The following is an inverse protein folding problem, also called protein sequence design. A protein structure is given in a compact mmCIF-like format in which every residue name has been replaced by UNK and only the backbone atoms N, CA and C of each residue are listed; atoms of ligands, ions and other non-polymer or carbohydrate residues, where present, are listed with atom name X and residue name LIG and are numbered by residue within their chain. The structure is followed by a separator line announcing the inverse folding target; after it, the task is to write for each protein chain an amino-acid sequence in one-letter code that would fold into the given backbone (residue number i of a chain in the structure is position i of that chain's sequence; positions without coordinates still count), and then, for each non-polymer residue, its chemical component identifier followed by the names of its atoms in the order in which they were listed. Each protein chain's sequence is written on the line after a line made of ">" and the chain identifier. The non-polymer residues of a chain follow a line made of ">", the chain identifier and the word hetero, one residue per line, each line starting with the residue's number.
data_IF_935456603355
#
_entry.id   IF_935456603355
#
_cell.length_a   1.000
_cell.length_b   1.000
_cell.length_c   1.000
_cell.angle_alpha   90.00
_cell.angle_beta   90.00
_cell.angle_gamma   90.00
#
_symmetry.space_group_name_H-M   'P 1'
#
loop_
_entity.id
_entity.type
_entity.pdbx_description
1 polymer ?
#
# COMPACT_ATOMS: atom_id res chain seq x y z
N UNK A 1 17.77 24.02 5.86
CA UNK A 1 17.08 22.57 6.37
C UNK A 1 16.08 22.00 5.66
N UNK A 2 15.90 21.02 4.97
CA UNK A 2 15.27 20.43 4.40
C UNK A 2 13.42 20.28 4.94
N UNK A 3 12.69 20.61 3.99
CA UNK A 3 11.21 21.49 4.42
C UNK A 3 10.61 19.89 3.81
N UNK A 4 9.36 19.72 4.74
CA UNK A 4 8.97 18.46 4.17
C UNK A 4 6.95 18.85 3.22
N UNK A 5 6.91 18.70 2.22
CA UNK A 5 5.51 18.88 2.05
C UNK A 5 4.76 17.65 1.81
N UNK A 6 4.29 17.52 2.40
CA UNK A 6 2.88 16.91 2.71
C UNK A 6 1.50 17.23 1.56
N UNK A 7 1.13 15.91 0.84
CA UNK A 7 -0.29 16.15 -0.14
C UNK A 7 -0.93 15.13 -0.18
N UNK A 8 -2.05 16.07 0.21
CA UNK A 8 -3.73 14.75 0.70
C UNK A 8 -3.54 14.35 2.15
N UNK A 9 -4.85 14.70 2.43
CA UNK A 9 -5.72 14.43 3.91
C UNK A 9 -6.12 13.11 3.93
N UNK A 10 -6.25 12.30 3.23
CA UNK A 10 -6.97 11.33 3.36
C UNK A 10 -7.13 10.99 4.64
N UNK A 11 -8.03 9.55 4.73
CA UNK A 11 -8.23 8.64 5.84
C UNK A 11 -7.36 8.21 6.52
N UNK A 12 -6.44 7.79 5.42
CA UNK A 12 -5.02 6.95 5.52
C UNK A 12 -3.86 7.75 5.56
N UNK A 13 -4.02 9.02 5.50
CA UNK A 13 -3.24 10.14 6.12
C UNK A 13 -2.51 10.65 7.27
N UNK A 14 -3.81 10.81 8.08
CA UNK A 14 -3.61 11.85 9.45
C UNK A 14 -2.81 11.16 10.53
N UNK A 15 -2.98 9.73 10.82
CA UNK A 15 -1.30 9.70 11.65
C UNK A 15 -0.06 10.08 11.46
N UNK A 16 0.12 9.86 10.14
CA UNK A 16 1.86 10.07 9.47
C UNK A 16 1.91 11.57 9.89
N UNK A 17 0.92 12.24 9.39
CA UNK A 17 1.11 13.72 9.51
C UNK A 17 1.26 14.91 11.12
N UNK A 18 0.52 13.67 11.52
CA UNK A 18 0.77 13.95 13.46
C UNK A 18 1.82 13.47 13.48
N UNK A 19 2.31 12.74 13.53
CA UNK A 19 3.57 12.24 13.69
C UNK A 19 4.90 12.91 13.19
N UNK A 20 4.70 13.49 11.74
CA UNK A 20 5.91 14.18 11.38
C UNK A 20 5.95 16.25 12.02
N UNK A 21 4.54 16.40 12.47
CA UNK A 21 4.28 17.24 12.79
C UNK A 21 4.60 17.60 14.35
N UNK A 22 4.96 16.76 14.92
CA UNK A 22 5.47 17.11 16.70
C UNK A 22 6.98 16.65 16.14
N UNK A 23 6.86 15.94 15.30
CA UNK A 23 9.17 15.25 15.00
C UNK A 23 9.57 16.58 14.51
N UNK A 24 8.89 17.26 13.85
CA UNK A 24 10.08 17.97 12.94
C UNK A 24 9.11 19.51 12.99
N UNK A 25 9.75 20.69 12.63
CA UNK A 25 9.52 22.22 12.34
C UNK A 25 9.11 22.48 10.84
N UNK A 26 9.87 21.97 10.17
CA UNK A 26 9.62 22.72 8.54
C UNK A 26 8.75 21.60 7.65
N UNK A 27 7.65 21.86 8.25
CA UNK A 27 6.57 20.93 7.25
C UNK A 27 5.19 21.66 6.69
N UNK A 28 4.95 21.48 5.73
CA UNK A 28 3.69 21.97 5.17
C UNK A 28 2.75 21.00 4.55
N UNK A 29 1.26 21.14 4.72
CA UNK A 29 0.32 20.35 4.24
C UNK A 29 -0.50 20.85 3.47
N UNK A 30 -0.11 19.89 2.26
CA UNK A 30 -1.26 20.82 1.35
C UNK A 30 -2.45 19.69 1.30
N UNK A 31 -3.81 20.36 0.57
CA UNK A 31 -4.93 19.63 0.49
C UNK A 31 -5.68 20.60 -0.67
N UNK A 32 -6.58 19.49 -1.92
CA UNK A 32 -7.79 20.57 -2.33
C UNK A 32 -8.48 21.37 -1.30
N UNK A 33 -9.09 21.33 -0.01
CA UNK A 33 -9.86 21.39 0.09
C UNK A 33 -8.59 22.25 1.73
N UNK A 34 -8.31 23.85 1.73
CA UNK A 34 -7.41 24.16 2.76
C UNK A 34 -8.08 23.86 4.14
N UNK A 35 -9.31 23.80 4.34
CA UNK A 35 -9.68 23.66 5.59
C UNK A 35 -9.53 22.22 6.54
N UNK A 36 -9.51 21.08 5.40
CA UNK A 36 -9.16 19.74 5.79
C UNK A 36 -7.34 19.66 6.22
N UNK A 37 -6.85 20.87 5.39
CA UNK A 37 -4.95 20.56 6.00
C UNK A 37 -5.37 21.07 6.87
N UNK A 38 -5.93 22.44 7.19
CA UNK A 38 -5.83 22.70 8.23
C UNK A 38 -6.22 21.93 9.42
N UNK A 39 -7.18 21.22 9.49
CA UNK A 39 -7.92 20.04 10.13
C UNK A 39 -7.20 18.91 10.75
N UNK A 40 -6.00 18.55 9.68
CA UNK A 40 -4.87 17.44 10.13
C UNK A 40 -3.92 17.95 10.87
N UNK A 41 -3.74 19.32 11.27
CA UNK A 41 -2.70 19.83 12.08
C UNK A 41 -3.27 20.90 13.42
N UNK A 42 -4.59 20.89 13.91
CA UNK A 42 -5.24 21.28 14.19
C UNK A 42 -4.66 21.40 15.77
N UNK A 43 -4.38 20.52 16.41
CA UNK A 43 -3.82 20.00 17.83
C UNK A 43 -1.98 20.24 17.50
N UNK A 44 -1.34 20.70 16.67
CA UNK A 44 -0.72 21.06 16.56
C UNK A 44 0.47 22.75 16.98
N UNK A 45 0.65 23.26 17.98
CA UNK A 45 1.17 24.41 17.91
C UNK A 45 2.66 24.62 18.29
N UNK A 46 2.71 24.82 16.34
CA UNK A 46 3.84 25.12 16.38
C UNK A 46 3.88 26.53 15.04
N UNK A 47 4.10 27.37 15.23
CA UNK A 47 4.38 28.57 13.83
C UNK A 47 5.15 27.79 12.64
N UNK A 48 6.29 26.85 12.75
CA UNK A 48 6.44 26.46 11.46
C UNK A 48 6.09 25.07 10.76
N UNK A 49 4.59 25.01 11.21
CA UNK A 49 4.15 24.02 10.26
C UNK A 49 2.35 24.46 9.85
N UNK A 50 2.57 24.36 8.58
CA UNK A 50 1.88 25.21 7.72
C UNK A 50 0.70 24.50 6.98
N UNK A 51 -0.23 24.85 6.82
CA UNK A 51 -1.15 24.13 6.02
C UNK A 51 -1.70 25.41 4.70
N UNK A 52 -2.29 24.85 3.33
CA UNK A 52 -1.76 25.66 2.45
C UNK A 52 -2.72 24.50 1.60
N UNK A 53 -3.55 25.51 0.52
CA UNK A 53 -4.74 24.70 -0.68
C UNK A 53 -3.75 24.55 -1.46
N UNK A 54 -3.80 22.93 -2.02
CA UNK A 54 -2.55 21.91 -3.19
C UNK A 54 -3.24 22.71 -4.60
N UNK A 55 -2.23 23.08 -5.21
CA UNK A 55 -1.76 23.88 -6.18
C UNK A 55 -0.88 23.72 -6.93
N UNK A 56 -0.67 23.12 -7.87
CA UNK A 56 0.89 22.87 -8.51
C UNK A 56 1.59 24.10 -8.49
N UNK A 57 0.90 24.98 -9.16
CA UNK A 57 2.33 25.97 -9.42
C UNK A 57 2.40 26.62 -8.31
N UNK A 58 1.77 26.88 -7.38
CA UNK A 58 2.02 27.28 -6.08
C UNK A 58 2.82 26.14 -5.24
N UNK A 59 2.75 24.80 -5.68
CA UNK A 59 4.27 23.63 -5.15
C UNK A 59 5.15 23.94 -5.31
N UNK A 60 5.35 23.93 -6.73
CA UNK A 60 6.36 24.17 -7.67
C UNK A 60 7.45 25.63 -7.54
N UNK A 61 6.68 26.85 -6.90
CA UNK A 61 6.84 28.27 -6.00
C UNK A 61 7.86 27.88 -5.36
N UNK A 62 7.27 26.96 -4.06
CA UNK A 62 7.44 26.61 -3.17
C UNK A 62 8.43 25.53 -2.43
N UNK A 63 9.20 24.52 -3.51
CA UNK A 63 9.76 23.54 -3.09
C UNK A 63 11.62 24.15 -3.71
N UNK A 64 12.17 24.22 -2.68
CA UNK A 64 13.82 23.96 -2.57
C UNK A 64 14.58 22.53 -2.79
N UNK A 65 15.42 23.18 -3.46
CA UNK A 65 16.91 21.76 -3.41
C UNK A 65 16.91 21.17 -2.12
N UNK A 66 16.77 19.42 -2.24
CA UNK A 66 16.84 18.80 -1.25
C UNK A 66 15.32 18.83 -0.06
N UNK A 67 14.35 19.15 -0.55
CA UNK A 67 13.03 19.34 -0.24
C UNK A 67 12.26 17.51 0.10
N UNK A 68 11.60 17.79 0.61
CA UNK A 68 10.82 16.03 0.54
C UNK A 68 9.51 16.34 0.21
N UNK A 69 9.06 16.07 -0.85
CA UNK A 69 7.74 15.85 -1.37
C UNK A 69 6.91 14.31 -0.80
N UNK A 70 6.08 14.18 0.02
CA UNK A 70 5.20 13.32 0.37
C UNK A 70 4.34 13.29 -0.39
N UNK A 71 3.81 12.76 -1.30
CA UNK A 71 2.16 12.34 -2.23
C UNK A 71 1.22 11.46 -1.39
N UNK A 72 0.01 11.77 -0.76
CA UNK A 72 -0.90 10.81 -0.38
C UNK A 72 -1.85 11.36 -1.78
N UNK A 73 -2.14 11.96 -2.38
CA UNK A 73 -2.96 12.34 -3.29
C UNK A 73 -3.23 10.49 -4.22
N UNK A 74 -4.19 11.05 -5.48
CA UNK A 74 -4.57 9.59 -6.34
C UNK A 74 -3.53 9.65 -7.19
N UNK A 75 -3.12 8.25 -7.01
CA UNK A 75 -2.09 7.36 -8.03
C UNK A 75 -1.56 8.28 -9.16
N UNK A 76 -3.32 8.59 -10.09
CA UNK A 76 -2.88 9.36 -11.11
C UNK A 76 -2.11 10.76 -11.46
N UNK A 77 -1.55 11.25 -10.38
CA UNK A 77 -1.01 12.53 -9.53
C UNK A 77 0.56 12.02 -9.44
N UNK A 78 0.54 10.88 -9.10
CA UNK A 78 2.35 10.61 -8.22
C UNK A 78 3.14 10.71 -9.41
N UNK A 79 2.44 10.17 -10.39
CA UNK A 79 4.65 10.39 -11.63
C UNK A 79 4.59 12.30 -12.23
N UNK A 80 3.71 12.75 -11.95
CA UNK A 80 3.73 14.33 -12.30
C UNK A 80 4.54 15.20 -10.78
N UNK A 81 4.00 14.92 -10.12
CA UNK A 81 4.18 15.39 -8.57
C UNK A 81 5.89 15.01 -8.50
N UNK A 82 6.58 14.08 -8.96
CA UNK A 82 7.70 13.16 -9.24
C UNK A 82 8.28 13.83 -10.03
N UNK A 83 8.15 14.02 -11.13
CA UNK A 83 8.95 14.60 -12.11
C UNK A 83 9.10 15.83 -11.97
N UNK A 84 7.96 16.68 -11.31
CA UNK A 84 8.04 17.98 -10.55
C UNK A 84 9.55 17.77 -9.70
N UNK A 85 9.48 16.99 -9.06
CA UNK A 85 10.69 16.74 -7.75
C UNK A 85 12.39 16.58 -8.54
N UNK A 86 12.11 15.83 -9.52
CA UNK A 86 13.52 15.43 -10.29
C UNK A 86 13.98 16.95 -10.82
N UNK A 87 12.75 17.51 -11.43
CA UNK A 87 13.52 19.35 -11.88
C UNK A 87 13.43 20.17 -10.65
N UNK A 88 13.30 20.02 -9.72
CA UNK A 88 13.32 20.58 -8.28
C UNK A 88 14.67 20.28 -7.59
N UNK A 89 15.09 18.79 -7.78
CA UNK A 89 15.93 18.61 -7.26
C UNK A 89 15.60 18.17 -5.48
N UNK A 90 14.10 17.55 -5.46
CA UNK A 90 13.67 17.05 -4.01
C UNK A 90 13.10 16.19 -4.00
N UNK A 91 13.80 15.24 -3.43
CA UNK A 91 13.05 13.45 -2.91
C UNK A 91 11.62 13.26 -2.83
N UNK A 92 11.12 12.27 -3.52
CA UNK A 92 9.96 11.89 -3.61
C UNK A 92 9.49 10.76 -2.72
N UNK A 93 8.37 10.35 -1.86
CA UNK A 93 7.80 9.66 -1.02
C UNK A 93 6.07 9.18 -1.44
N UNK A 94 6.05 7.96 -1.32
CA UNK A 94 4.32 7.51 -1.26
C UNK A 94 4.45 6.00 -1.39
N UNK A 95 2.97 6.02 -0.65
CA UNK A 95 2.88 4.63 -0.27
C UNK A 95 2.21 3.92 -1.62
N UNK A 96 2.13 4.35 -2.66
CA UNK A 96 1.52 3.84 -3.64
C UNK A 96 2.76 2.89 -4.27
N UNK A 97 2.11 1.89 -5.31
CA UNK A 97 2.63 0.76 -6.20
C UNK A 97 3.62 1.78 -7.28
N UNK A 98 4.97 1.40 -7.64
CA UNK A 98 5.76 1.48 -8.79
C UNK A 98 5.24 1.27 -9.85
N UNK A 99 4.70 2.07 -10.78
CA UNK A 99 4.29 2.41 -12.12
C UNK A 99 5.93 2.02 -12.94
N UNK A 100 5.54 1.53 -14.00
CA UNK A 100 6.72 1.62 -15.01
C UNK A 100 7.11 3.08 -15.63
N UNK A 101 6.24 4.35 -15.49
CA UNK A 101 6.65 5.14 -15.79
C UNK A 101 7.15 5.95 -14.51
N UNK A 102 6.74 5.86 -13.49
CA UNK A 102 7.65 5.90 -12.12
C UNK A 102 9.17 4.94 -12.26
N UNK A 103 9.17 3.89 -12.24
CA UNK A 103 10.82 3.22 -12.51
C UNK A 103 11.63 3.66 -13.26
N UNK A 104 10.95 4.55 -14.73
CA UNK A 104 11.62 4.99 -15.71
C UNK A 104 12.25 6.24 -15.36
N UNK A 105 12.33 7.09 -14.27
CA UNK A 105 12.55 8.06 -13.60
C UNK A 105 14.05 7.63 -12.86
N UNK A 106 14.85 6.41 -12.40
CA UNK A 106 15.72 5.68 -12.00
C UNK A 106 16.75 6.31 -11.63
N UNK A 107 17.15 6.11 -13.64
CA UNK A 107 18.39 6.76 -13.77
C UNK A 107 18.75 8.32 -13.73
N UNK A 108 17.38 9.12 -13.66
CA UNK A 108 17.59 10.67 -13.43
C UNK A 108 17.85 11.27 -11.83
N UNK A 109 16.94 10.18 -11.12
CA UNK A 109 17.01 10.33 -9.23
C UNK A 109 18.53 9.95 -9.20
N UNK A 110 19.13 8.92 -9.40
CA UNK A 110 20.55 8.45 -8.95
C UNK A 110 21.26 9.60 -9.48
N UNK A 111 20.91 9.93 -10.52
CA UNK A 111 22.23 11.19 -10.92
C UNK A 111 22.33 12.38 -10.36
N UNK A 112 20.70 12.51 -10.06
CA UNK A 112 20.80 13.85 -8.93
C UNK A 112 21.06 13.41 -7.92
N UNK A 113 20.94 12.43 -7.18
CA UNK A 113 21.47 11.89 -5.43
C UNK A 113 19.57 11.79 -4.75
N UNK A 114 19.02 11.68 -6.15
CA UNK A 114 17.76 11.98 -5.10
C UNK A 114 16.86 10.84 -4.81
N UNK A 115 16.01 10.25 -3.71
CA UNK A 115 15.28 9.43 -3.43
C UNK A 115 13.82 9.70 -3.67
N UNK A 116 13.69 8.59 -4.51
CA UNK A 116 12.12 8.28 -4.59
C UNK A 116 11.79 6.77 -4.27
N UNK A 117 11.60 7.04 -2.83
CA UNK A 117 11.09 6.16 -2.74
C UNK A 117 8.83 5.84 -2.50
N UNK A 118 8.93 4.67 -2.67
CA UNK A 118 7.55 3.77 -3.17
C UNK A 118 7.16 2.61 -1.98
N UNK A 119 5.83 2.51 -2.30
CA UNK A 119 5.07 1.21 -1.63
C UNK A 119 5.63 0.56 -0.15
N UNK A 120 6.28 1.88 0.30
CA UNK A 120 6.03 2.40 2.11
C UNK A 120 4.88 2.68 2.75
N UNK A 121 3.84 1.73 2.63
CA UNK A 121 2.36 2.00 3.07
C UNK A 121 2.43 0.71 3.99
N UNK A 122 1.15 -0.01 3.92
CA UNK A 122 0.72 -1.28 4.43
C UNK A 122 1.34 -2.60 3.35
N UNK A 123 0.22 -2.59 2.31
CA UNK A 123 -0.25 -3.54 1.31
C UNK A 123 0.09 -2.36 -0.11
N UNK A 124 1.13 -1.77 -0.62
CA UNK A 124 2.34 -2.22 -0.33
C UNK A 124 3.26 -1.80 0.93
N UNK A 125 4.42 -2.08 1.17
CA UNK A 125 5.08 -1.87 2.29
C UNK A 125 5.64 -2.58 3.97
N UNK A 126 4.37 -2.63 4.70
CA UNK A 126 4.84 -3.74 6.00
C UNK A 126 4.67 -5.17 5.16
N UNK A 127 4.03 -5.64 4.30
CA UNK A 127 4.53 -6.64 3.61
C UNK A 127 5.40 -7.14 3.06
N UNK A 128 6.22 -6.03 2.48
CA UNK A 128 7.28 -6.22 1.61
C UNK A 128 8.49 -6.53 2.72
N UNK A 129 8.16 -5.81 4.17
CA UNK A 129 8.91 -6.44 4.97
C UNK A 129 9.21 -7.33 5.39
N UNK A 130 7.74 -8.46 6.09
CA UNK A 130 7.98 -9.38 5.66
C UNK A 130 8.20 -10.37 5.49
N UNK A 131 8.30 -10.14 4.14
CA UNK A 131 8.85 -11.04 3.02
C UNK A 131 9.72 -11.21 2.72
N UNK A 132 10.75 -9.76 3.14
CA UNK A 132 11.88 -9.74 2.83
C UNK A 132 12.77 -10.94 4.40
N UNK A 133 12.41 -10.57 5.66
CA UNK A 133 12.50 -11.05 6.42
C UNK A 133 12.26 -12.82 6.46
N UNK A 134 11.55 -12.94 5.91
CA UNK A 134 11.15 -14.89 5.59
C UNK A 134 12.20 -14.88 4.68
N UNK A 135 12.34 -14.57 3.79
CA UNK A 135 13.26 -15.03 2.41
C UNK A 135 14.38 -15.10 3.14
N UNK A 136 15.06 -14.28 3.96
CA UNK A 136 16.36 -14.53 4.73
C UNK A 136 16.54 -15.13 5.32
N UNK A 137 15.31 -14.95 6.22
CA UNK A 137 15.32 -16.70 7.23
C UNK A 137 15.30 -17.80 6.65
N UNK A 138 14.64 -18.31 5.50
CA UNK A 138 14.99 -19.44 5.18
C UNK A 138 16.51 -19.36 3.75
N UNK A 139 16.88 -18.42 3.61
CA UNK A 139 18.39 -18.31 3.24
C UNK A 139 19.48 -18.72 3.94
N UNK A 140 18.91 -17.94 5.46
CA UNK A 140 20.12 -18.26 6.51
C UNK A 140 20.48 -20.06 6.60
N UNK A 141 19.59 -20.48 6.64
CA UNK A 141 18.90 -22.34 6.67
C UNK A 141 19.81 -23.33 6.07
N UNK A 142 20.57 -22.15 4.84
CA UNK A 142 21.34 -23.07 3.99
C UNK A 142 21.42 -24.23 3.19
N UNK A 143 19.50 -24.57 2.98
CA UNK A 143 18.88 -25.71 2.44
C UNK A 143 19.38 -25.15 1.37
N UNK A 144 18.87 -26.28 0.49
CA UNK A 144 18.94 -26.13 -1.34
C UNK A 144 17.95 -27.10 -1.76
N UNK A 145 17.55 -26.83 -3.19
CA UNK A 145 16.82 -27.95 -3.68
C UNK A 145 15.17 -27.81 -3.37
N UNK A 146 14.77 -26.79 -3.01
CA UNK A 146 13.52 -26.10 -2.20
C UNK A 146 12.56 -26.01 -3.20
N UNK A 147 11.39 -26.81 -3.17
CA UNK A 147 10.05 -26.35 -3.31
C UNK A 147 9.45 -25.28 -2.11
N UNK A 148 9.02 -23.95 -2.84
CA UNK A 148 8.31 -22.62 -2.32
C UNK A 148 7.30 -22.46 -2.46
N UNK A 149 6.45 -21.88 -1.11
CA UNK A 149 5.04 -22.04 -1.66
C UNK A 149 5.08 -20.55 -0.68
N UNK A 150 4.30 -19.20 -1.39
CA UNK A 150 4.51 -18.04 -0.84
C UNK A 150 3.34 -17.08 -0.73
N UNK A 151 2.64 -16.96 0.31
CA UNK A 151 1.47 -16.36 -0.03
C UNK A 151 1.56 -14.59 1.19
N UNK A 152 0.60 -13.58 0.56
CA UNK A 152 0.98 -12.67 1.63
C UNK A 152 -0.45 -12.15 1.24
N UNK A 153 -1.27 -11.90 2.14
CA UNK A 153 -3.01 -11.28 1.69
C UNK A 153 -2.88 -10.29 3.08
N UNK A 154 -3.96 -9.13 2.32
CA UNK A 154 -3.83 -8.52 2.98
C UNK A 154 -5.60 -8.25 2.96
N UNK A 155 -6.03 -7.28 4.22
CA UNK A 155 -7.29 -7.16 4.24
C UNK A 155 -7.76 -6.11 5.25
N UNK A 156 -8.52 -5.18 4.51
CA UNK A 156 -9.37 -4.04 5.36
C UNK A 156 -10.68 -3.84 5.17
N UNK A 157 -11.13 -4.09 7.09
CA UNK A 157 -12.73 -4.44 7.12
C UNK A 157 -13.11 -3.73 7.95
N UNK A 158 -14.50 -3.80 8.28
CA UNK A 158 -15.24 -3.19 10.06
C UNK A 158 -15.07 -4.28 10.57
N UNK A 159 -14.51 -3.65 11.85
CA UNK A 159 -14.55 -4.71 12.95
C UNK A 159 -15.14 -5.29 13.60
N UNK A 160 -16.50 -4.49 13.27
CA UNK A 160 -17.71 -5.57 13.52
C UNK A 160 -18.55 -5.53 12.05
N UNK A 161 -18.50 -7.19 11.98
CA UNK A 161 -18.71 -7.29 10.23
C UNK A 161 -20.98 -6.60 10.20
N UNK A 162 -20.99 -6.07 8.87
CA UNK A 162 -22.21 -5.40 8.61
C UNK A 162 -22.31 -6.71 7.45
N UNK A 163 -24.15 -6.59 6.44
CA UNK A 163 -24.50 -7.00 5.92
C UNK A 163 -23.76 -6.99 4.39
N UNK A 164 -22.98 -5.95 4.18
CA UNK A 164 -22.11 -5.89 3.25
C UNK A 164 -20.68 -6.58 3.30
N UNK A 165 -20.38 -7.17 4.40
CA UNK A 165 -19.20 -7.78 4.62
C UNK A 165 -17.94 -6.36 4.22
N UNK A 166 -17.98 -5.20 4.19
CA UNK A 166 -17.34 -3.91 3.75
C UNK A 166 -17.72 -2.66 4.60
N UNK A 167 -16.59 -2.09 4.71
CA UNK A 167 -16.65 -0.76 4.98
C UNK A 167 -15.66 0.16 4.06
N UNK A 168 -15.29 1.37 3.60
CA UNK A 168 -14.87 1.88 2.84
C UNK A 168 -13.76 2.95 3.88
N UNK A 169 -12.39 2.49 3.68
CA UNK A 169 -11.36 2.82 4.52
C UNK A 169 -10.50 4.09 3.91
N UNK A 170 -11.30 3.72 2.39
CA UNK A 170 -9.99 4.23 1.46
C UNK A 170 -10.92 4.14 0.19
N UNK A 171 -10.25 4.65 -1.23
CA UNK A 171 -11.42 4.73 -2.69
C UNK A 171 -12.24 3.71 -3.00
N UNK A 172 -13.47 3.58 -3.14
CA UNK A 172 -14.33 2.71 -3.30
C UNK A 172 -13.69 2.28 -4.86
N UNK A 173 -13.78 3.47 -5.66
CA UNK A 173 -13.62 3.00 -7.52
C UNK A 173 -12.09 2.25 -7.21
N UNK A 174 -11.56 2.65 -6.41
CA UNK A 174 -9.84 1.98 -6.59
C UNK A 174 -10.04 0.34 -5.75
N UNK A 175 -11.48 0.07 -5.05
CA UNK A 175 -11.59 -1.29 -4.80
C UNK A 175 -12.20 -1.96 -6.13
N UNK A 176 -13.49 -1.40 -6.30
CA UNK A 176 -14.22 -2.15 -7.63
C UNK A 176 -13.21 -2.23 -9.11
N UNK A 177 -12.25 -1.02 -9.04
CA UNK A 177 -10.89 -1.48 -10.55
C UNK A 177 -10.13 -2.54 -10.26
N UNK A 178 -9.71 -2.49 -8.66
CA UNK A 178 -9.17 -3.34 -8.57
C UNK A 178 -9.28 -4.80 -8.49
N UNK A 179 -10.77 -4.85 -8.95
CA UNK A 179 -11.69 -6.74 -8.69
C UNK A 179 -11.17 -6.80 -10.27
N UNK A 180 -11.86 -5.74 -11.26
CA UNK A 180 -11.95 -6.13 -12.35
C UNK A 180 -10.46 -6.16 -13.26
N UNK A 181 -9.52 -5.67 -12.58
CA UNK A 181 -8.04 -6.21 -13.29
C UNK A 181 -7.59 -7.42 -12.86
N UNK A 182 -7.19 -7.83 -14.24
CA UNK A 182 -6.44 -9.57 -13.65
C UNK A 182 -5.36 -9.17 -13.07
N UNK A 183 -5.42 -10.52 -11.98
CA UNK A 183 -4.20 -10.78 -11.49
C UNK A 183 -3.55 -11.86 -12.22
N UNK A 184 -1.70 -11.61 -11.91
CA UNK A 184 -1.11 -12.93 -12.06
C UNK A 184 -0.05 -13.03 -11.15
N UNK A 185 0.33 -14.76 -10.89
CA UNK A 185 0.33 -15.60 -9.94
C UNK A 185 1.09 -16.53 -10.50
N UNK A 186 1.94 -17.36 -9.37
CA UNK A 186 2.32 -18.30 -9.29
C UNK A 186 1.55 -19.50 -8.79
N UNK A 187 0.93 -20.59 -9.69
CA UNK A 187 0.29 -21.61 -8.99
C UNK A 187 0.68 -23.35 -9.66
N UNK A 188 0.68 -24.37 -8.56
CA UNK A 188 1.47 -25.22 -9.48
C UNK A 188 2.64 -25.01 -9.95
N UNK A 189 3.07 -24.55 -9.57
CA UNK A 189 4.60 -23.89 -10.73
C UNK A 189 4.53 -23.36 -11.93
N UNK A 190 3.52 -23.12 -12.58
CA UNK A 190 2.69 -22.06 -13.92
C UNK A 190 2.50 -20.40 -12.96
N UNK A 191 2.80 -20.00 -14.31
CA UNK A 191 2.20 -18.37 -14.00
C UNK A 191 0.56 -18.62 -14.71
N UNK A 192 -0.13 -18.17 -14.06
CA UNK A 192 -1.72 -18.00 -14.48
C UNK A 192 -1.83 -16.50 -14.51
N UNK A 193 -3.12 -16.22 -14.81
CA UNK A 193 -3.92 -15.34 -15.30
C UNK A 193 -5.28 -14.88 -14.90
N UNK A 194 -5.82 -14.70 -13.76
CA UNK A 194 -7.54 -15.30 -13.58
C UNK A 194 -7.77 -13.86 -12.82
N UNK A 195 -9.46 -13.83 -13.12
CA UNK A 195 -10.50 -12.37 -12.68
C UNK A 195 -10.34 -12.74 -10.86
N UNK A 196 -10.01 -11.40 -10.35
CA UNK A 196 -9.64 -11.69 -9.09
C UNK A 196 -11.38 -12.52 -8.49
N UNK A 197 -12.14 -11.55 -8.96
CA UNK A 197 -13.64 -12.20 -8.18
C UNK A 197 -13.83 -13.47 -8.47
N UNK A 198 -13.60 -14.12 -9.52
CA UNK A 198 -14.29 -15.15 -10.32
C UNK A 198 -13.24 -16.33 -9.27
N UNK A 199 -11.89 -16.27 -8.70
CA UNK A 199 -11.35 -16.99 -7.95
C UNK A 199 -11.32 -16.91 -6.06
N UNK A 200 -12.37 -16.19 -5.90
CA UNK A 200 -12.70 -16.38 -4.47
C UNK A 200 -12.76 -17.68 -3.81
N UNK A 201 -11.56 -17.84 -2.71
CA UNK A 201 -11.10 -19.29 -2.42
C UNK A 201 -10.98 -18.62 -0.58
N UNK A 202 -11.90 -19.56 0.10
CA UNK A 202 -11.49 -19.49 1.45
C UNK A 202 -9.99 -19.68 2.20
N UNK A 203 -9.59 -18.70 2.75
CA UNK A 203 -8.32 -18.83 3.55
C UNK A 203 -8.21 -18.75 5.41
N UNK A 204 -8.23 -19.79 5.82
CA UNK A 204 -8.22 -19.54 7.89
C UNK A 204 -6.77 -18.94 7.74
N UNK A 205 -6.99 -17.87 8.96
CA UNK A 205 -5.64 -17.17 9.60
C UNK A 205 -6.33 -17.23 11.19
N UNK A 206 -5.44 -17.60 11.93
CA UNK A 206 -5.32 -17.79 12.94
C UNK A 206 -6.71 -18.19 13.67
N UNK A 207 -6.98 -19.08 13.25
CA UNK A 207 -8.51 -19.76 12.89
C UNK A 207 -9.96 -19.01 13.04
N UNK A 208 -9.39 -17.88 12.29
CA UNK A 208 -10.54 -17.08 11.52
C UNK A 208 -10.80 -17.32 10.40
N UNK A 209 -12.09 -17.38 9.30
CA UNK A 209 -12.13 -18.08 8.03
C UNK A 209 -12.48 -16.26 7.18
N UNK A 210 -11.41 -16.19 6.38
CA UNK A 210 -11.64 -15.20 5.53
C UNK A 210 -11.63 -15.99 4.05
N UNK A 211 -12.34 -14.53 3.59
CA UNK A 211 -12.15 -15.02 1.62
C UNK A 211 -11.23 -14.47 1.54
N UNK A 212 -10.48 -14.80 0.48
CA UNK A 212 -9.22 -14.85 -0.37
C UNK A 212 -9.27 -14.50 -2.08
N UNK A 213 -8.75 -13.43 -2.84
CA UNK A 213 -8.55 -13.93 -4.04
C UNK A 213 -7.23 -13.29 -4.07
N UNK A 214 -6.50 -13.54 -5.15
CA UNK A 214 -5.02 -12.84 -5.79
C UNK A 214 -5.34 -11.56 -6.41
N UNK A 215 -4.15 -10.59 -6.01
CA UNK A 215 -4.39 -9.39 -6.41
C UNK A 215 -3.30 -8.70 -7.34
N UNK A 216 -3.55 -8.18 -8.29
CA UNK A 216 -2.38 -7.69 -9.48
C UNK A 216 -1.47 -8.47 -10.09
N UNK A 217 -0.50 -8.38 -10.70
CA UNK A 217 0.69 -9.01 -10.86
C UNK A 217 1.67 -9.51 -9.64
N UNK A 218 1.92 -10.90 -9.45
CA UNK A 218 2.54 -10.84 -8.05
C UNK A 218 4.39 -11.05 -8.38
N UNK A 219 3.99 -11.80 -10.17
CA UNK A 219 5.66 -12.26 -10.47
C UNK A 219 6.55 -11.14 -10.32
N UNK A 220 6.29 -10.15 -10.16
CA UNK A 220 7.86 -9.40 -9.57
C UNK A 220 8.97 -9.17 -8.55
N UNK A 221 7.57 -9.63 -7.95
CA UNK A 221 7.97 -9.49 -6.56
C UNK A 221 8.68 -10.68 -6.01
N UNK A 222 8.56 -12.23 -7.13
CA UNK A 222 9.75 -13.01 -6.63
C UNK A 222 11.25 -12.47 -6.94
N UNK A 223 11.69 -11.60 -7.75
CA UNK A 223 13.06 -10.97 -7.40
C UNK A 223 13.02 -9.99 -6.81
N UNK A 224 12.30 -8.66 -6.65
CA UNK A 224 12.03 -8.06 -5.26
C UNK A 224 12.21 -8.23 -3.96
N UNK A 225 11.93 -9.80 -4.03
CA UNK A 225 12.20 -10.48 -2.70
C UNK A 225 13.52 -11.04 -1.99
N UNK A 226 13.86 -11.09 -3.33
CA UNK A 226 15.27 -11.83 -3.92
C UNK A 226 15.35 -13.53 -3.53
N UNK A 227 14.32 -13.95 -3.98
CA UNK A 227 14.29 -15.39 -4.13
C UNK A 227 15.42 -15.89 -4.68
N UNK A 228 15.84 -17.34 -4.24
CA UNK A 228 16.78 -17.73 -4.71
C UNK A 228 16.52 -18.31 -6.27
N UNK A 229 17.03 -18.08 -7.23
CA UNK A 229 16.31 -18.48 -8.43
C UNK A 229 16.99 -19.91 -8.78
N UNK A 230 17.57 -21.15 -7.49
CA UNK A 230 17.61 -21.92 -7.25
C UNK A 230 16.10 -23.07 -6.98
N UNK A 231 15.61 -21.87 -6.22
CA UNK A 231 14.07 -22.54 -5.70
C UNK A 231 12.95 -22.75 -6.71
N UNK A 232 12.57 -24.03 -6.39
CA UNK A 232 11.15 -24.07 -7.52
C UNK A 232 10.07 -24.10 -6.72
N UNK A 233 9.44 -22.38 -7.45
CA UNK A 233 8.40 -21.67 -6.81
C UNK A 233 6.47 -22.31 -7.07
N UNK A 234 6.14 -23.15 -6.53
CA UNK A 234 5.12 -24.17 -6.07
C UNK A 234 4.15 -22.93 -6.02
N UNK A 235 3.94 -22.28 -5.35
CA UNK A 235 2.95 -21.16 -5.39
C UNK A 235 3.56 -19.65 -4.78
N UNK A 236 3.40 -18.81 -5.87
CA UNK A 236 3.49 -17.20 -5.23
C UNK A 236 2.13 -16.46 -5.63
N UNK A 237 1.82 -15.69 -4.36
CA UNK A 237 0.43 -15.54 -4.91
C UNK A 237 0.32 -14.22 -3.73
N UNK A 238 0.57 -13.11 -4.28
CA UNK A 238 -0.12 -11.73 -3.11
C UNK A 238 -1.41 -11.78 -3.56
N UNK A 239 -2.36 -11.24 -2.82
CA UNK A 239 -3.91 -11.39 -2.45
C UNK A 239 -4.48 -10.36 -1.44
N UNK A 240 -5.97 -10.44 -1.43
CA UNK A 240 -6.54 -9.35 -0.59
C UNK A 240 -7.55 -10.61 0.01
N UNK A 241 -7.78 -10.20 1.26
CA UNK A 241 -8.81 -10.88 2.29
C UNK A 241 -9.83 -10.15 2.71
N UNK A 242 -11.11 -10.71 2.98
CA UNK A 242 -11.99 -10.51 3.07
C UNK A 242 -13.04 -11.07 4.05
N UNK A 243 -14.10 -10.20 5.07
CA UNK A 243 -15.08 -11.37 5.99
C UNK A 243 -15.36 -12.16 5.58
N UNK A 244 -15.38 -13.49 5.34
CA UNK A 244 -16.25 -14.52 5.12
C UNK A 244 -17.64 -14.11 5.18
N UNK A 245 -18.22 -14.50 3.69
CA UNK A 245 -19.81 -14.41 3.10
C UNK A 245 -19.91 -12.70 2.58
N UNK A 246 -18.43 -12.30 2.16
CA UNK A 246 -18.29 -10.96 0.84
C UNK A 246 -18.97 -11.48 -0.09
N UNK A 247 -18.22 -12.72 -0.53
CA UNK A 247 -18.28 -12.89 -2.08
C UNK A 247 -20.03 -12.88 -2.33
N UNK A 248 -20.64 -13.56 -1.82
CA UNK A 248 -21.92 -13.38 -1.44
C UNK A 248 -23.00 -12.17 -1.26
N UNK A 249 -22.31 -11.03 -0.42
CA UNK A 249 -22.82 -10.18 -0.81
C UNK A 249 -22.24 -8.95 -1.58
N UNK A 250 -21.26 -9.78 -2.52
CA UNK A 250 -21.06 -8.65 -3.85
C UNK A 250 -21.25 -9.30 -4.65
N UNK A 251 -22.30 -10.26 -5.09
CA UNK A 251 -22.94 -10.84 -6.08
C UNK A 251 -23.08 -9.94 -7.19
N UNK A 252 -23.99 -8.48 -6.75
CA UNK A 252 -24.25 -7.95 -7.99
C UNK A 252 -23.52 -6.72 -8.52
N UNK A 253 -22.31 -6.83 -7.70
CA UNK A 253 -21.11 -5.75 -8.10
C UNK A 253 -20.55 -6.52 -9.28
N UNK A 254 -20.53 -8.10 -8.36
CA UNK A 254 -19.64 -8.98 -10.14
C UNK A 254 -20.84 -9.10 -11.25
N UNK A 255 -21.93 -9.09 -11.17
CA UNK A 255 -22.57 -8.97 -12.29
C UNK A 255 -22.75 -8.38 -13.15
N UNK A 256 -22.40 -6.74 -12.27
CA UNK A 256 -21.97 -5.60 -13.20
C UNK A 256 -20.77 -5.45 -13.82
N UNK A 257 -19.54 -6.27 -13.01
CA UNK A 257 -18.26 -6.14 -13.65
C UNK A 257 -17.88 -7.03 -15.02
N UNK A 258 -18.97 -8.40 -14.85
CA UNK A 258 -18.99 -9.24 -16.58
C UNK A 258 -19.88 -8.46 -16.89
N UNK A 259 -21.29 -7.78 -17.31
CA UNK A 259 -21.46 -7.31 -18.53
C UNK A 259 -20.28 -6.19 -19.71
N UNK A 260 -19.60 -6.30 -18.68
CA UNK A 260 -18.48 -5.74 -19.87
C UNK A 260 -18.72 -4.47 -20.52
N UNK A 261 -19.70 -3.51 -20.18
CA UNK A 261 -20.53 -2.44 -20.76
C UNK A 261 -19.44 -1.73 -21.41
N UNK A 262 -19.47 -1.30 -22.44
CA UNK A 262 -19.18 0.23 -23.16
C UNK A 262 -18.66 1.43 -21.82
N UNK A 263 -19.27 1.57 -20.94
CA UNK A 263 -19.85 2.76 -20.49
C UNK A 263 -18.95 1.55 -18.41
N UNK A 264 -18.78 0.97 -18.47
CA UNK A 264 -18.11 0.25 -17.23
C UNK A 264 -17.26 1.12 -16.06
N UNK A 265 -16.39 1.90 -16.77
CA UNK A 265 -15.33 2.86 -16.35
C UNK A 265 -16.81 4.25 -15.38
N UNK A 266 -17.36 4.68 -15.99
CA UNK A 266 -18.66 5.45 -15.86
C UNK A 266 -19.00 5.05 -14.81
N UNK A 267 -19.86 3.63 -14.64
CA UNK A 267 -20.66 2.74 -13.55
C UNK A 267 -19.96 2.80 -12.54
N UNK A 268 -18.42 2.22 -12.49
CA UNK A 268 -17.76 1.80 -11.47
C UNK A 268 -17.46 3.48 -10.44
N UNK A 269 -18.05 4.49 -11.42
CA UNK A 269 -17.50 5.57 -10.30
C UNK A 269 -18.42 5.80 -9.94
N UNK A 270 -19.77 5.94 -10.88
CA UNK A 270 -20.98 6.02 -10.01
C UNK A 270 -21.25 5.20 -8.36
N UNK A 271 -21.37 4.30 -9.39
CA UNK A 271 -21.63 2.74 -7.88
C UNK A 271 -20.30 3.41 -6.75
N UNK A 272 -19.00 3.50 -6.71
CA UNK A 272 -17.80 4.17 -6.24
C UNK A 272 -18.08 4.83 -5.41
N UNK A 273 -18.76 6.30 -6.10
CA UNK A 273 -20.04 7.38 -4.82
C UNK A 273 -21.10 7.06 -4.28
N UNK A 274 -21.84 6.19 -4.90
CA UNK A 274 -22.94 5.71 -4.35
C UNK A 274 -22.76 4.55 -2.68
N UNK A 275 -21.42 3.80 -2.94
CA UNK A 275 -21.20 2.78 -1.99
C UNK A 275 -21.08 3.58 -1.14
N UNK A 276 -19.89 4.92 -1.24
CA UNK A 276 -19.31 5.95 -0.28
C UNK A 276 -20.13 6.59 0.87
N UNK A 277 -21.06 6.56 0.15
CA UNK A 277 -22.69 7.48 0.89
C UNK A 277 -23.42 6.21 1.67
N UNK A 278 -23.57 4.72 1.50
CA UNK A 278 -23.91 3.56 2.12
C UNK A 278 -22.87 2.97 3.26
N UNK A 279 -21.56 3.03 2.76
CA UNK A 279 -21.28 2.23 3.80
C UNK A 279 -19.95 3.15 4.06
N UNK A 280 -20.16 4.24 4.52
CA UNK A 280 -19.39 4.76 5.33
C UNK A 280 -18.44 4.03 6.96
N UNK A 281 -17.60 4.70 7.35
CA UNK A 281 -17.75 4.69 8.81
C UNK A 281 -17.90 5.46 9.66
N UNK A 282 -19.04 5.50 10.73
CA UNK A 282 -19.66 5.90 11.42
C UNK A 282 -18.47 6.58 12.25
N UNK A 283 -18.53 7.18 13.40
CA UNK A 283 -17.79 8.23 14.14
C UNK A 283 -17.65 7.06 15.48
N UNK A 284 -18.32 6.20 16.01
CA UNK A 284 -18.08 5.07 16.90
C UNK A 284 -17.51 3.58 16.24
N UNK A 285 -17.30 3.65 15.27
CA UNK A 285 -16.99 2.58 14.40
C UNK A 285 -15.62 2.73 13.56
N UNK A 286 -15.01 1.02 14.47
CA UNK A 286 -13.25 0.67 14.23
C UNK A 286 -13.29 0.01 12.79
N UNK A 287 -12.56 0.20 11.69
CA UNK A 287 -11.54 -0.56 11.10
C UNK A 287 -10.59 -1.51 11.49
N UNK A 288 -10.74 -2.92 10.97
CA UNK A 288 -9.45 -3.75 11.42
C UNK A 288 -8.67 -4.15 10.23
N UNK A 289 -7.80 -4.49 10.12
CA UNK A 289 -6.40 -4.24 9.35
C UNK A 289 -6.11 -5.58 9.47
N UNK A 290 -6.00 -6.84 8.75
CA UNK A 290 -5.30 -8.03 8.62
C UNK A 290 -4.69 -8.49 7.59
N UNK A 291 -3.37 -8.68 8.12
CA UNK A 291 -1.78 -8.70 6.82
C UNK A 291 -1.43 -10.26 7.56
N UNK A 292 -0.97 -11.31 6.42
CA UNK A 292 -0.71 -12.16 7.10
C UNK A 292 0.76 -12.47 5.67
N UNK A 293 1.70 -13.07 5.84
CA UNK A 293 2.72 -13.21 4.60
C UNK A 293 3.04 -14.72 5.34
N UNK A 294 3.32 -15.40 4.71
CA UNK A 294 3.44 -16.82 4.99
C UNK A 294 5.05 -17.35 3.88
N UNK A 295 5.99 -18.15 4.24
CA UNK A 295 6.77 -18.71 3.39
C UNK A 295 6.94 -20.09 4.01
N UNK A 296 6.46 -21.36 3.23
CA UNK A 296 6.80 -22.73 2.97
C UNK A 296 8.22 -23.21 2.04
N UNK A 297 8.78 -23.85 3.33
CA UNK A 297 9.71 -24.79 1.72
C UNK A 297 9.52 -26.23 2.38
N UNK A 298 10.07 -26.94 1.02
CA UNK A 298 9.11 -28.77 1.19
C UNK A 298 10.98 -28.75 0.41
N UNK A 299 11.47 -30.03 0.84
CA UNK A 299 12.74 -30.67 0.57
C UNK A 299 11.79 -32.53 0.04
N UNK A 300 11.77 -33.08 -0.75
CA UNK A 300 11.66 -34.32 -1.21
C UNK A 300 10.04 -34.84 -0.79
N UNK A 301 9.27 -33.99 -0.82
CA UNK A 301 7.74 -33.74 0.04
C UNK A 301 7.67 -33.72 1.30
N UNK A 302 8.58 -33.30 2.12
CA UNK A 302 8.79 -32.70 3.74
C UNK A 302 8.78 -31.35 4.08
N UNK A 303 7.84 -31.26 4.48
CA UNK A 303 8.19 -29.71 5.29
C UNK A 303 9.43 -28.96 5.74
N UNK A 304 10.21 -28.49 5.57
CA UNK A 304 11.77 -28.45 5.92
C UNK A 304 11.52 -26.83 6.43
N UNK A 305 10.80 -26.18 6.22
CA UNK A 305 10.64 -24.45 6.76
C UNK A 305 9.15 -23.96 6.59
N UNK A 306 8.90 -23.27 7.93
CA UNK A 306 7.66 -22.86 7.72
C UNK A 306 7.87 -21.51 8.90
N UNK A 307 7.51 -20.33 7.77
CA UNK A 307 7.87 -19.00 8.46
C UNK A 307 6.79 -18.76 7.98
N UNK A 308 5.90 -17.42 9.24
CA UNK A 308 5.22 -16.18 9.15
C UNK A 308 5.38 -15.24 9.86
N UNK A 309 4.48 -14.09 9.31
CA UNK A 309 4.49 -13.24 9.52
C UNK A 309 3.06 -12.69 9.83
N UNK A 310 1.92 -12.15 11.05
CA UNK A 310 0.67 -12.00 11.72
C UNK A 310 0.58 -10.63 11.86
N UNK A 311 -0.31 -10.16 10.92
CA UNK A 311 -0.36 -8.72 11.84
C UNK A 311 -2.15 -8.51 11.93
N UNK A 312 -2.64 -8.06 12.74
CA UNK A 312 -4.46 -7.73 13.41
C UNK A 312 -3.92 -6.43 13.78
N UNK A 313 -5.09 -5.62 13.33
CA UNK A 313 -4.80 -4.13 14.04
C UNK A 313 -6.34 -3.60 14.04
N UNK A 314 -6.83 -2.91 14.66
CA UNK A 314 -8.36 -2.42 15.34
C UNK A 314 -8.33 -0.98 15.05
N UNK A 315 -8.54 0.15 14.71
CA UNK A 315 -8.98 1.23 14.55
C UNK A 315 -9.32 1.78 16.17
N UNK A 316 -8.87 2.80 16.64
CA UNK A 316 -9.02 3.94 18.04
C UNK A 316 -10.09 4.75 17.61
N UNK A 317 -10.74 5.21 18.53
CA UNK A 317 -11.28 6.75 18.24
C UNK A 317 -10.79 7.42 17.89
N UNK A 318 -9.44 7.90 17.58
CA UNK A 318 -8.63 8.83 17.23
C UNK A 318 -7.99 8.72 15.61
N UNK A 319 -7.92 7.43 15.60
CA UNK A 319 -7.26 6.95 14.01
C UNK A 319 -7.87 5.69 13.39
N UNK A 320 -7.62 5.17 12.34
CA UNK A 320 -8.40 4.28 11.59
C UNK A 320 -7.27 2.95 11.60
N UNK A 321 -7.13 1.65 11.98
CA UNK A 321 -6.11 1.10 11.60
C UNK A 321 -5.08 0.87 10.04
N UNK A 322 -6.10 1.01 9.27
CA UNK A 322 -5.29 1.81 7.83
C UNK A 322 -4.84 3.12 8.16
N UNK A 323 -5.23 4.45 8.84
CA UNK A 323 -4.37 5.04 8.42
C UNK A 323 -3.44 4.75 9.39
N UNK A 324 -3.25 4.66 10.51
CA UNK A 324 -1.99 4.12 10.80
C UNK A 324 -0.81 3.35 10.52
N UNK A 325 -1.39 1.75 9.97
CA UNK A 325 -0.63 1.01 9.06
C UNK A 325 0.16 1.80 7.83
N UNK A 326 -0.48 2.40 7.08
CA UNK A 326 -0.12 3.12 6.20
C UNK A 326 0.68 4.76 6.21
N UNK A 327 0.47 5.44 6.94
CA UNK A 327 0.80 6.65 7.12
C UNK A 327 1.93 6.89 7.93
N UNK A 328 1.88 5.70 8.77
CA UNK A 328 2.82 6.10 9.94
C UNK A 328 4.58 5.52 9.55
N UNK A 329 4.15 4.32 8.40
CA UNK A 329 4.90 3.66 7.72
C UNK A 329 5.58 4.44 6.68
N UNK A 330 4.76 4.93 6.23
CA UNK A 330 5.35 6.03 5.18
C UNK A 330 6.27 7.13 5.58
N UNK A 331 5.63 7.57 7.20
CA UNK A 331 6.13 9.31 7.66
C UNK A 331 7.98 8.61 8.48
N UNK A 332 7.45 7.19 8.60
CA UNK A 332 9.22 6.60 8.79
C UNK A 332 10.44 6.27 8.25
N UNK A 333 9.57 6.34 6.74
CA UNK A 333 10.90 6.75 5.65
C UNK A 333 10.68 7.89 5.44
N UNK A 334 10.27 9.19 6.20
CA UNK A 334 10.42 10.47 5.59
C UNK A 334 12.14 10.31 6.76
N UNK A 335 11.74 9.59 8.17
CA UNK A 335 12.86 9.78 8.83
C UNK A 335 14.18 9.09 8.09
N UNK A 336 14.41 8.27 7.39
CA UNK A 336 14.95 7.46 6.87
C UNK A 336 16.26 8.61 5.42
N UNK A 337 15.58 9.10 4.70
CA UNK A 337 15.47 10.16 3.81
C UNK A 337 16.30 11.35 4.98
N UNK A 338 15.77 12.06 5.77
CA UNK A 338 16.45 12.96 6.91
C UNK A 338 17.87 12.19 7.36
N UNK A 339 17.84 11.59 7.64
CA UNK A 339 18.87 10.33 8.10
C UNK A 339 19.97 10.10 6.95
N UNK A 340 20.02 10.37 5.50
CA UNK A 340 20.80 9.83 4.57
C UNK A 340 20.92 8.29 4.46
N UNK A 341 20.40 7.58 5.09
CA UNK A 341 20.13 6.41 5.32
C UNK A 341 19.45 5.00 4.20
N UNK A 342 18.59 5.64 3.08
CA UNK A 342 18.22 5.00 1.98
C UNK A 342 19.22 5.47 0.73
N UNK A 343 18.90 4.62 -0.37
CA UNK A 343 20.01 4.65 -1.75
C UNK A 343 19.28 5.88 -2.51
N UNK A 344 19.98 6.35 -3.16
CA UNK A 344 19.53 7.26 -4.38
C UNK A 344 18.43 6.17 -5.30
N UNK A 345 17.49 6.94 -6.05
CA UNK A 345 17.03 6.03 -7.41
C UNK A 345 15.51 6.21 -6.84
N UNK A 346 14.60 5.29 -7.63
CA UNK A 346 13.29 4.65 -8.00
C UNK A 346 13.56 3.39 -6.98
N UNK A 347 13.07 3.64 -6.00
CA UNK A 347 12.54 2.11 -4.99
C UNK A 347 12.03 1.76 -4.26
N UNK A 348 11.20 0.69 -4.18
CA UNK A 348 9.96 0.20 -2.59
C UNK A 348 10.68 0.55 -1.08
N UNK A 349 10.34 -0.03 -0.66
CA UNK A 349 10.33 -0.37 0.75
C UNK A 349 11.85 -1.12 1.19
N UNK A 350 12.72 -0.20 1.61
CA UNK A 350 13.97 -0.68 2.19
C UNK A 350 14.08 -2.31 3.21
N UNK A 351 15.14 -3.09 2.07
CA UNK A 351 15.02 -4.47 2.69
C UNK A 351 16.42 -4.99 3.38
N UNK A 352 16.94 -4.10 3.62
CA UNK A 352 17.89 -4.37 5.20
C UNK A 352 17.21 -3.94 6.46
N UNK A 353 17.88 -4.76 7.55
CA UNK A 353 17.85 -4.34 8.53
C UNK A 353 17.93 -3.13 9.30
N UNK A 354 18.77 -2.81 8.76
CA UNK A 354 19.11 -1.44 9.06
C UNK A 354 18.32 -0.09 9.15
#
# INVERSE_FOLDING_TARGET
>A
MQHIHWLGTGLSSIPGIRRLAKKYNNLTIWNRTLEKAKQSINHVNKDSVFAKKFDMQLLNESLNIGDIVVSQLPANHHLSIARLCLEKKCHFATSSYISPDMRSLDGDAKKNNLVFINEVGLDPGIDHFFSHLLVKKLKDTSLSNLNVTYHSYCGGFPAIPNNFKYKFSWSPVGVIKALNNDAKFVRNFETVTETPYKNVGKYTVNDEIYEAYPNRDSTPYIKEYHFDPKWKIQEFVRGTLRLNGWENAWTDIFKMLDNKSPELDHEIDNLGAELWKKHPYLQDEQDRVVLFVKLLAYQDNQEVFNGFYFLDEKGSDENTAMGNLVSITLSCAIDLIMQNKLQYGVQAAPHDEN
#
